data_IF_134047622051
#
_entry.id   IF_134047622051
#
_cell.length_a   1.000
_cell.length_b   1.000
_cell.length_c   1.000
_cell.angle_alpha   90.00
_cell.angle_beta   90.00
_cell.angle_gamma   90.00
#
_symmetry.space_group_name_H-M   'P 1'
#
loop_
_entity.id
_entity.type
_entity.pdbx_description
1 polymer ?
#
# COMPACT_ATOMS: atom_id res chain seq x y z
N UNK A 1 10.60 -4.76 12.27
CA UNK A 1 9.64 -4.14 11.75
C UNK A 1 9.46 -2.64 12.28
N UNK A 2 9.68 -2.18 13.31
CA UNK A 2 9.64 -0.83 13.74
C UNK A 2 10.84 -0.19 13.01
N UNK A 3 12.09 -0.49 12.91
CA UNK A 3 13.46 0.47 11.98
C UNK A 3 13.04 0.19 10.93
N UNK A 4 12.31 -0.56 10.03
CA UNK A 4 12.18 -0.34 9.00
C UNK A 4 11.12 0.26 8.53
N UNK A 5 9.65 0.30 9.05
CA UNK A 5 9.19 1.39 9.13
C UNK A 5 10.07 3.04 9.75
N UNK A 6 10.56 2.95 10.28
CA UNK A 6 10.77 4.35 11.06
C UNK A 6 12.08 5.16 9.63
N UNK A 7 12.45 3.62 8.96
CA UNK A 7 13.48 4.58 7.49
C UNK A 7 12.10 4.50 6.35
N UNK A 8 11.12 4.11 6.25
CA UNK A 8 10.44 4.14 5.15
C UNK A 8 10.43 2.62 4.49
N UNK A 9 11.04 1.48 5.05
CA UNK A 9 11.42 0.49 4.28
C UNK A 9 10.31 -0.25 4.05
N UNK A 10 9.14 0.02 3.30
CA UNK A 10 8.27 -0.82 3.08
C UNK A 10 7.70 -1.83 2.33
N UNK A 11 9.49 -2.23 1.54
CA UNK A 11 9.24 -3.67 1.12
C UNK A 11 9.92 -4.37 2.26
N UNK A 12 10.47 -4.11 3.18
CA UNK A 12 10.98 -5.24 4.15
C UNK A 12 9.78 -5.33 4.74
N UNK A 13 8.71 -4.39 5.11
CA UNK A 13 7.53 -4.61 5.80
C UNK A 13 6.99 -5.64 5.33
N UNK A 14 6.84 -5.63 3.63
CA UNK A 14 6.10 -6.60 2.60
C UNK A 14 6.53 -7.69 2.93
N UNK A 15 8.20 -7.86 2.78
CA UNK A 15 8.72 -8.88 2.81
C UNK A 15 8.02 -10.04 3.83
N UNK A 16 8.53 -9.61 4.96
CA UNK A 16 8.40 -10.02 6.66
C UNK A 16 7.27 -10.52 6.88
N UNK A 17 5.99 -9.44 6.06
CA UNK A 17 4.08 -9.88 6.66
C UNK A 17 4.32 -11.47 5.52
N UNK A 18 4.89 -11.22 4.35
CA UNK A 18 4.49 -12.50 3.67
C UNK A 18 4.78 -13.53 4.23
N UNK A 19 6.19 -13.68 4.98
CA UNK A 19 6.58 -14.67 5.40
C UNK A 19 5.90 -14.97 6.66
N UNK A 20 5.21 -14.29 7.64
CA UNK A 20 4.36 -14.89 8.18
C UNK A 20 3.20 -15.51 8.22
N UNK A 21 2.52 -14.54 6.85
CA UNK A 21 1.00 -15.10 6.53
C UNK A 21 1.00 -16.28 5.30
N UNK A 22 2.61 -16.56 4.83
CA UNK A 22 2.44 -17.79 3.93
C UNK A 22 1.57 -18.54 3.83
N UNK A 23 1.26 -19.20 4.81
CA UNK A 23 0.03 -20.51 4.82
C UNK A 23 -1.24 -19.63 4.68
N UNK A 24 -1.93 -18.41 5.00
CA UNK A 24 -3.11 -18.24 4.86
C UNK A 24 -3.29 -17.22 3.49
N UNK A 25 -2.62 -17.73 2.22
CA UNK A 25 -3.28 -16.18 1.49
C UNK A 25 -3.85 -15.80 1.04
N UNK A 26 -5.34 -16.50 0.92
CA UNK A 26 -6.73 -16.28 0.55
C UNK A 26 -7.12 -15.04 1.85
N UNK A 27 -6.38 -15.01 3.38
CA UNK A 27 -6.46 -14.26 4.31
C UNK A 27 -5.81 -12.79 3.92
N UNK A 28 -4.30 -12.92 3.56
CA UNK A 28 -3.47 -12.17 3.19
C UNK A 28 -4.27 -10.91 1.77
N UNK A 29 -4.80 -11.83 0.68
CA UNK A 29 -5.49 -11.13 -0.11
C UNK A 29 -6.54 -10.56 -0.06
N UNK A 30 -8.03 -11.02 0.80
CA UNK A 30 -8.61 -10.21 1.23
C UNK A 30 -8.56 -8.86 2.17
N UNK A 31 -7.22 -9.28 3.13
CA UNK A 31 -7.17 -8.33 3.78
C UNK A 31 -6.61 -6.94 3.55
N UNK A 32 -5.69 -7.28 2.45
CA UNK A 32 -4.64 -6.26 2.02
C UNK A 32 -4.91 -5.78 0.34
N UNK A 33 -4.64 -7.30 -0.49
CA UNK A 33 -4.54 -6.54 -1.83
C UNK A 33 -5.93 -6.44 -2.15
N UNK A 34 -7.05 -7.17 -2.11
CA UNK A 34 -8.64 -6.52 -2.64
C UNK A 34 -8.76 -5.28 -2.10
N UNK A 35 -8.52 -4.99 -0.81
CA UNK A 35 -8.77 -3.51 -0.50
C UNK A 35 -8.22 -2.60 -0.97
N UNK A 36 -6.79 -2.43 -1.01
CA UNK A 36 -5.74 -1.44 -1.84
C UNK A 36 -6.62 -1.35 -3.00
N UNK A 37 -6.91 -2.52 -3.68
CA UNK A 37 -7.19 -2.32 -5.26
C UNK A 37 -8.98 -1.30 -5.25
N UNK A 38 -9.92 -2.23 -3.98
CA UNK A 38 -11.10 -1.05 -3.80
C UNK A 38 -10.70 0.29 -3.51
N UNK A 39 -9.62 0.41 -3.04
CA UNK A 39 -9.27 1.92 -2.40
C UNK A 39 -8.88 2.97 -3.57
N UNK A 40 -7.83 2.03 -4.19
CA UNK A 40 -7.29 3.27 -5.47
C UNK A 40 -8.40 3.95 -6.11
N UNK A 41 -9.65 3.84 -6.69
CA UNK A 41 -10.70 4.60 -7.45
C UNK A 41 -11.03 5.69 -6.88
N UNK A 42 -11.18 5.29 -5.15
CA UNK A 42 -11.30 6.62 -4.56
C UNK A 42 -10.71 7.32 -4.27
N UNK A 43 -9.31 7.22 -4.15
CA UNK A 43 -8.49 7.82 -3.91
C UNK A 43 -8.14 8.28 -4.97
N UNK A 44 -7.77 8.37 -6.65
CA UNK A 44 -8.29 8.72 -7.37
C UNK A 44 -9.07 10.03 -7.83
N UNK A 45 -10.78 9.63 -7.63
CA UNK A 45 -11.41 10.28 -7.18
C UNK A 45 -11.15 11.40 -6.47
N UNK A 46 -10.48 11.68 -5.07
CA UNK A 46 -9.80 12.77 -4.63
C UNK A 46 -8.90 13.54 -4.94
N UNK A 47 -7.71 12.50 -5.81
CA UNK A 47 -6.63 13.13 -6.76
C UNK A 47 -7.35 14.25 -7.49
N UNK A 48 -8.39 13.83 -8.27
CA UNK A 48 -9.37 14.36 -9.22
C UNK A 48 -9.97 15.60 -9.18
N UNK A 49 -10.10 15.81 -7.83
CA UNK A 49 -10.84 17.26 -6.88
C UNK A 49 -9.70 18.14 -7.15
N UNK A 50 -8.77 18.52 -6.91
CA UNK A 50 -7.38 19.49 -6.95
C UNK A 50 -7.27 19.69 -5.77
N UNK A 51 -7.62 19.40 -4.61
CA UNK A 51 -7.66 19.03 -3.40
C UNK A 51 -6.38 18.65 -2.62
N UNK A 52 -5.88 18.63 -1.71
CA UNK A 52 -4.83 18.04 -1.02
C UNK A 52 -5.44 17.22 -0.21
N UNK A 53 -5.26 15.85 0.00
CA UNK A 53 -5.36 14.86 1.17
C UNK A 53 -4.40 14.07 1.84
N UNK A 54 -5.02 14.30 3.01
CA UNK A 54 -4.15 13.18 3.72
C UNK A 54 -4.36 11.63 3.93
N UNK A 55 -4.15 10.54 3.68
CA UNK A 55 -4.50 9.35 3.54
C UNK A 55 -3.43 8.54 4.83
N UNK A 56 -4.37 8.06 5.85
CA UNK A 56 -3.90 7.34 6.58
C UNK A 56 -3.91 5.93 6.57
N UNK A 57 -3.23 4.88 6.50
CA UNK A 57 -3.03 3.54 6.32
C UNK A 57 -2.60 2.39 7.13
N UNK A 58 -2.50 1.15 7.59
CA UNK A 58 -1.48 0.21 8.40
C UNK A 58 -0.36 0.54 6.98
N UNK A 59 0.50 -0.44 7.74
CA UNK A 59 1.93 -0.36 7.41
C UNK A 59 1.47 -1.27 6.51
N UNK A 60 0.75 -2.47 6.50
CA UNK A 60 0.66 -3.67 5.66
C UNK A 60 0.37 -3.14 4.24
N UNK A 61 -0.58 -1.85 4.32
CA UNK A 61 -0.74 -2.07 2.86
C UNK A 61 0.30 -0.93 1.73
N UNK A 62 1.35 -0.77 2.29
CA UNK A 62 2.60 -0.24 1.45
C UNK A 62 3.18 -0.46 0.37
N UNK A 63 3.89 -1.47 0.67
CA UNK A 63 4.54 -2.37 0.20
C UNK A 63 4.27 -3.43 -0.71
N UNK A 64 5.16 -3.69 -2.15
CA UNK A 64 4.51 -5.02 -2.78
C UNK A 64 4.56 -4.44 -3.82
N UNK A 65 4.10 -5.70 -4.79
CA UNK A 65 3.41 -5.48 -5.86
C UNK A 65 1.99 -4.90 -5.89
N UNK A 66 1.02 -5.34 -4.86
CA UNK A 66 -0.55 -5.08 -4.21
C UNK A 66 -0.54 -3.41 -3.39
N UNK A 67 0.80 -3.21 -3.10
CA UNK A 67 1.05 -2.42 -2.48
C UNK A 67 0.52 -0.68 -2.75
N UNK A 68 -0.32 0.38 -2.02
CA UNK A 68 -1.19 1.12 -2.64
C UNK A 68 0.25 2.08 -3.52
N UNK A 69 1.46 2.21 -3.29
CA UNK A 69 2.03 3.05 -3.98
C UNK A 69 1.98 2.81 -5.26
N UNK A 70 2.62 1.10 -5.43
CA UNK A 70 2.72 0.28 -6.29
C UNK A 70 1.36 0.41 -7.64
N UNK A 71 0.06 0.18 -6.92
CA UNK A 71 -1.27 0.40 -7.95
C UNK A 71 -1.02 1.43 -8.37
N UNK A 72 -0.77 2.88 -7.54
CA UNK A 72 -0.86 4.32 -8.04
C UNK A 72 0.05 4.61 -9.07
N UNK A 73 1.25 3.87 -8.82
CA UNK A 73 2.38 4.07 -9.73
C UNK A 73 1.89 3.43 -11.45
N UNK A 74 1.12 2.27 -11.34
CA UNK A 74 0.99 1.32 -12.68
C UNK A 74 0.17 2.44 -13.28
N UNK A 75 -0.82 3.21 -12.44
CA UNK A 75 -1.71 4.14 -13.07
C UNK A 75 -1.04 5.41 -13.37
N UNK A 76 0.11 5.70 -13.65
CA UNK A 76 1.00 6.78 -14.06
C UNK A 76 1.42 8.01 -12.72
N UNK A 77 0.89 7.64 -11.86
CA UNK A 77 0.70 8.74 -10.64
C UNK A 77 2.50 8.52 -10.40
N UNK A 78 2.68 9.88 -10.47
CA UNK A 78 4.19 9.92 -9.63
C UNK A 78 4.19 9.99 -8.25
N UNK A 79 5.37 9.12 -7.52
CA UNK A 79 5.27 9.11 -6.17
C UNK A 79 6.69 9.46 -5.45
N UNK A 80 6.68 10.43 -4.55
CA UNK A 80 7.79 11.00 -3.76
C UNK A 80 7.87 10.62 -2.47
N UNK A 81 9.12 9.95 -2.29
CA UNK A 81 9.04 10.18 -0.66
C UNK A 81 9.92 11.37 0.24
N UNK A 82 8.98 11.78 1.25
CA UNK A 82 9.72 13.27 1.45
C UNK A 82 10.33 12.99 3.12
#
# INVERSE_FOLDING_TARGET
MVDAWCRGDVDLIWQKGRQEFRDFPTMTERLSGQRNRNWIPKIESYLHSGQTYFVVVGAAHMGGPEGLLALLKARGYKIEQL
#
